data_IF_471299383828
#
_entry.id   IF_471299383828
#
_cell.length_a   1.000
_cell.length_b   1.000
_cell.length_c   1.000
_cell.angle_alpha   90.00
_cell.angle_beta   90.00
_cell.angle_gamma   90.00
#
_symmetry.space_group_name_H-M   'P 1'
#
loop_
_entity.id
_entity.type
_entity.pdbx_description
1 polymer ?
#
# COMPACT_ATOMS: atom_id res chain seq x y z
N UNK A 1 -12.60 -0.23 -6.38
CA UNK A 1 -12.48 0.84 -6.39
C UNK A 1 -11.61 1.57 -6.13
N UNK A 2 -11.10 1.85 -7.29
CA UNK A 2 -9.26 2.77 -6.21
C UNK A 2 -9.62 4.50 -6.12
N UNK A 3 -9.02 4.71 -5.01
CA UNK A 3 -9.78 6.06 -4.56
C UNK A 3 -7.95 6.76 -4.40
N UNK A 4 -7.49 8.11 -4.98
CA UNK A 4 -6.13 8.31 -4.78
C UNK A 4 -6.20 9.69 -4.00
N UNK A 5 -4.65 9.69 -3.30
CA UNK A 5 -4.29 11.19 -2.58
C UNK A 5 -3.42 11.48 -2.55
N UNK A 6 -3.37 12.30 -2.35
CA UNK A 6 -1.60 13.28 -1.32
C UNK A 6 -1.09 11.93 -0.54
N UNK A 7 0.47 11.94 -0.89
CA UNK A 7 0.53 10.99 0.16
C UNK A 7 1.99 11.91 0.91
N UNK A 8 2.64 12.15 0.74
CA UNK A 8 4.21 12.42 0.96
C UNK A 8 5.09 13.04 0.43
N UNK A 9 5.66 14.05 0.55
CA UNK A 9 6.74 14.85 -0.29
C UNK A 9 7.81 13.92 -1.27
N UNK A 10 7.85 13.99 -2.58
CA UNK A 10 8.34 13.05 -3.25
C UNK A 10 9.92 12.47 -2.96
N UNK A 11 10.57 13.81 -2.58
CA UNK A 11 11.68 13.67 -2.07
C UNK A 11 12.35 12.76 -0.91
N UNK A 12 11.12 12.82 -0.18
CA UNK A 12 11.03 11.79 1.45
C UNK A 12 10.79 10.21 0.46
N UNK A 13 9.92 10.32 -0.37
CA UNK A 13 9.61 9.05 -1.18
C UNK A 13 10.70 7.89 -1.58
N UNK A 14 11.03 8.85 -2.12
CA UNK A 14 12.39 8.35 -3.01
C UNK A 14 13.16 7.99 -2.30
N UNK A 15 13.84 8.83 -0.94
CA UNK A 15 14.50 8.60 -0.20
C UNK A 15 14.64 7.48 0.58
N UNK A 16 13.06 7.27 1.33
CA UNK A 16 12.24 5.94 1.63
C UNK A 16 12.76 4.20 0.84
N UNK A 17 12.22 4.64 -0.85
CA UNK A 17 12.72 3.67 -1.86
C UNK A 17 14.43 3.45 -1.76
N UNK A 18 14.95 4.60 -1.72
CA UNK A 18 16.53 3.95 -1.67
C UNK A 18 17.07 3.34 -0.67
N UNK A 19 16.64 3.87 0.95
CA UNK A 19 17.16 2.72 1.79
C UNK A 19 16.22 1.41 1.70
N UNK A 20 15.70 1.21 0.71
CA UNK A 20 15.13 -0.63 0.86
C UNK A 20 15.82 -1.42 -0.46
N UNK A 21 16.38 -0.37 -1.19
CA UNK A 21 17.02 -1.22 -2.29
C UNK A 21 18.32 -2.45 -1.99
N UNK A 22 18.69 -2.42 -1.14
CA UNK A 22 19.93 -3.66 -0.68
C UNK A 22 19.06 -4.77 -0.30
N UNK A 23 17.84 -4.45 0.52
CA UNK A 23 17.16 -5.92 1.07
C UNK A 23 16.27 -6.61 -0.35
N UNK A 24 15.49 -5.31 -1.34
CA UNK A 24 15.04 -5.74 -2.37
C UNK A 24 16.03 -6.78 -3.00
N UNK A 25 18.02 -5.95 -3.74
CA UNK A 25 18.39 -6.83 -4.26
C UNK A 25 18.68 -8.09 -3.15
N UNK A 26 18.91 -7.79 -2.02
CA UNK A 26 19.28 -9.35 -1.38
C UNK A 26 17.55 -10.80 -1.62
N UNK A 27 16.77 -9.99 -1.56
CA UNK A 27 15.56 -10.62 -1.82
C UNK A 27 15.70 -11.56 -3.10
N UNK A 28 15.96 -10.46 -3.98
CA UNK A 28 16.52 -11.31 -6.01
C UNK A 28 17.73 -12.31 -5.88
N UNK A 29 18.30 -11.93 -5.30
CA UNK A 29 20.01 -12.59 -4.95
C UNK A 29 19.64 -13.93 -4.32
N UNK A 30 18.45 -14.48 -3.59
CA UNK A 30 17.59 -15.04 -2.36
C UNK A 30 16.86 -16.04 -3.50
N UNK A 31 16.34 -15.75 -4.49
CA UNK A 31 15.23 -15.89 -5.62
C UNK A 31 14.03 -16.00 -4.82
N UNK A 32 13.73 -15.22 -3.73
CA UNK A 32 12.30 -14.72 -3.17
C UNK A 32 11.59 -13.83 -4.09
N UNK A 33 11.87 -12.48 -4.91
CA UNK A 33 11.16 -12.19 -5.82
C UNK A 33 11.52 -12.28 -7.27
N UNK A 34 11.36 -13.34 -7.80
CA UNK A 34 10.40 -14.37 -8.86
C UNK A 34 9.47 -14.41 -9.16
N UNK A 35 9.56 -14.68 -10.47
CA UNK A 35 7.62 -14.94 -11.11
C UNK A 35 7.45 -15.94 -10.91
N UNK A 36 6.06 -15.68 -10.58
CA UNK A 36 5.00 -16.71 -9.80
C UNK A 36 5.14 -17.63 -8.06
N UNK A 37 5.90 -16.72 -7.66
CA UNK A 37 6.34 -17.31 -5.87
C UNK A 37 5.66 -16.34 -5.25
N UNK A 38 5.69 -15.35 -5.05
CA UNK A 38 4.94 -14.40 -3.98
C UNK A 38 4.66 -13.46 -4.75
N UNK A 39 3.90 -12.54 -4.69
CA UNK A 39 3.62 -10.73 -5.21
C UNK A 39 3.77 -9.92 -4.19
N UNK A 40 3.82 -10.01 -2.94
CA UNK A 40 3.98 -9.18 -1.51
C UNK A 40 5.02 -9.68 -0.72
N UNK A 41 6.07 -9.18 -1.10
CA UNK A 41 7.57 -9.75 0.05
C UNK A 41 7.50 -8.01 1.03
N UNK A 42 7.60 -8.42 2.66
CA UNK A 42 7.50 -7.58 3.58
C UNK A 42 8.62 -7.08 3.64
N UNK A 43 9.33 -6.07 3.83
CA UNK A 43 10.67 -5.17 3.97
C UNK A 43 10.59 -5.08 5.43
N UNK A 44 12.02 -4.51 5.87
CA UNK A 44 12.05 -4.07 6.92
C UNK A 44 11.88 -2.44 6.95
N UNK A 45 11.15 -2.43 8.05
CA UNK A 45 11.69 -0.64 8.29
C UNK A 45 13.15 0.11 8.57
N UNK A 46 13.06 0.97 7.81
CA UNK A 46 14.11 1.83 7.29
C UNK A 46 13.99 3.20 8.55
N UNK A 47 15.01 3.99 8.80
CA UNK A 47 14.56 5.38 9.35
C UNK A 47 14.14 6.08 8.42
N UNK A 48 14.33 5.87 7.32
CA UNK A 48 13.14 7.02 6.29
C UNK A 48 12.14 6.32 6.29
N UNK A 49 11.91 4.97 6.00
CA UNK A 49 10.03 4.32 5.67
C UNK A 49 9.62 4.66 7.13
N UNK A 50 10.21 4.58 8.17
CA UNK A 50 9.11 5.14 9.32
C UNK A 50 8.83 7.03 9.73
N UNK A 51 10.08 7.52 8.93
CA UNK A 51 9.74 9.02 9.00
C UNK A 51 8.36 9.18 7.73
N UNK A 52 8.65 8.53 6.86
CA UNK A 52 8.08 8.82 5.46
C UNK A 52 6.14 8.23 6.23
N UNK A 53 5.95 7.41 7.55
CA UNK A 53 4.72 6.24 7.56
C UNK A 53 4.54 8.00 8.58
N UNK A 54 5.34 8.48 9.56
CA UNK A 54 4.90 9.35 10.36
C UNK A 54 4.82 10.75 9.80
N UNK A 55 5.46 10.77 8.84
CA UNK A 55 5.03 12.57 7.99
C UNK A 55 3.57 12.12 7.50
N UNK A 56 3.24 11.52 6.48
CA UNK A 56 1.83 10.63 6.27
C UNK A 56 0.96 10.83 7.32
N UNK A 57 1.14 9.99 8.57
CA UNK A 57 0.19 9.78 9.58
C UNK A 57 -0.32 11.49 9.98
N UNK A 58 0.65 12.43 9.52
CA UNK A 58 0.13 14.06 10.27
C UNK A 58 -0.46 14.87 8.79
N UNK A 59 -0.58 14.34 7.79
CA UNK A 59 -1.47 15.42 6.92
C UNK A 59 -2.10 14.28 6.23
N UNK A 60 -2.51 12.97 6.22
CA UNK A 60 -3.24 11.74 5.71
C UNK A 60 -4.91 12.71 5.89
N UNK A 61 -5.40 13.20 4.72
CA UNK A 61 -6.71 13.79 4.20
C UNK A 61 -7.58 12.21 3.70
N UNK A 62 -8.88 12.20 4.90
CA UNK A 62 -9.15 10.67 4.24
C UNK A 62 -10.93 10.91 3.54
N UNK A 63 -10.70 12.44 2.90
CA UNK A 63 -11.65 12.55 1.96
C UNK A 63 -11.91 11.50 0.73
N UNK A 64 -10.86 11.59 0.26
CA UNK A 64 -10.73 10.26 -0.76
C UNK A 64 -11.14 8.67 -0.52
N UNK A 65 -10.49 8.47 0.51
CA UNK A 65 -11.30 7.47 0.69
C UNK A 65 -12.57 7.10 1.22
N UNK A 66 -13.24 8.21 1.91
CA UNK A 66 -14.67 8.33 1.71
C UNK A 66 -15.30 8.06 0.58
N UNK A 67 -15.27 8.24 -0.43
CA UNK A 67 -15.86 7.62 -2.19
C UNK A 67 -15.89 6.24 -1.77
N UNK A 68 -15.09 5.79 -1.20
CA UNK A 68 -15.25 4.21 -1.59
C UNK A 68 -16.48 3.68 -0.79
N UNK A 69 -17.80 4.63 -0.48
CA UNK A 69 -18.67 4.28 0.48
C UNK A 69 -18.67 3.60 1.52
N UNK A 70 -17.51 4.60 2.37
CA UNK A 70 -17.86 4.43 3.64
C UNK A 70 -17.47 5.76 4.76
N UNK A 71 -18.93 6.13 4.31
CA UNK A 71 -19.01 7.45 4.93
C UNK A 71 -19.04 7.92 6.47
N UNK A 72 -19.02 6.51 7.36
CA UNK A 72 -18.70 6.88 8.76
C UNK A 72 -16.68 6.75 9.03
N UNK A 73 -16.15 7.16 7.87
CA UNK A 73 -14.47 7.12 8.19
C UNK A 73 -14.12 8.79 8.54
N UNK A 74 -13.74 8.91 9.51
CA UNK A 74 -13.10 10.06 10.31
C UNK A 74 -12.58 10.82 9.28
N UNK A 75 -12.59 12.25 8.90
CA UNK A 75 -12.36 13.37 8.71
C UNK A 75 -10.10 13.57 8.85
N UNK A 76 -10.46 13.15 9.88
CA UNK A 76 -8.85 12.90 10.37
C UNK A 76 -8.80 11.94 11.98
N UNK A 77 -7.82 10.83 11.44
CA UNK A 77 -7.88 10.01 12.45
C UNK A 77 -6.68 9.64 12.51
N UNK A 78 -5.76 10.58 13.11
CA UNK A 78 -4.49 10.16 13.86
C UNK A 78 -4.47 8.78 14.62
N UNK A 79 -4.11 7.75 14.51
CA UNK A 79 -4.27 6.88 15.48
C UNK A 79 -5.66 5.36 14.99
N UNK A 80 -5.99 5.40 13.43
CA UNK A 80 -6.76 4.68 12.91
C UNK A 80 -5.93 4.18 11.74
N UNK A 81 -5.13 4.71 11.52
CA UNK A 81 -4.03 4.11 10.90
C UNK A 81 -3.22 2.49 11.46
N UNK A 82 -3.15 1.63 10.46
CA UNK A 82 -2.35 0.56 11.12
C UNK A 82 -1.47 0.36 10.21
N UNK A 83 -0.08 0.44 10.27
CA UNK A 83 0.91 0.13 9.47
C UNK A 83 1.44 -1.19 9.44
N UNK A 84 1.39 -1.71 8.18
CA UNK A 84 1.95 -3.44 8.09
C UNK A 84 3.22 -3.71 8.08
N UNK A 85 3.74 -2.93 7.26
CA UNK A 85 5.54 -2.80 6.84
C UNK A 85 5.47 -1.94 5.40
N UNK A 86 7.18 -1.62 5.28
CA UNK A 86 7.64 -1.59 3.44
C UNK A 86 7.34 -2.91 2.98
N UNK A 87 6.92 -2.84 1.86
CA UNK A 87 7.10 -3.79 0.79
C UNK A 87 7.63 -3.80 -0.18
N UNK A 88 7.92 -4.80 -1.10
CA UNK A 88 8.15 -4.81 -2.29
C UNK A 88 7.25 -6.03 -3.26
N UNK A 89 7.10 -5.18 -4.20
CA UNK A 89 5.93 -5.52 -5.48
C UNK A 89 7.23 -6.78 -6.24
N UNK A 90 6.67 -8.28 -6.26
CA UNK A 90 7.46 -9.04 -7.22
C UNK A 90 7.75 -8.69 -8.75
N UNK A 91 8.29 -9.06 -9.09
CA UNK A 91 8.69 -9.21 -10.40
C UNK A 91 8.34 -10.08 -11.41
N UNK A 92 7.47 -9.78 -12.27
CA UNK A 92 6.74 -11.06 -13.05
C UNK A 92 5.98 -12.08 -12.61
N UNK A 93 4.39 -11.86 -12.71
CA UNK A 93 3.72 -12.80 -12.96
C UNK A 93 3.22 -13.32 -14.15
N UNK A 94 3.43 -14.35 -14.77
CA UNK A 94 2.29 -14.62 -16.19
C UNK A 94 1.05 -14.79 -15.72
N UNK A 95 0.69 -15.42 -14.56
CA UNK A 95 -0.86 -15.70 -14.12
C UNK A 95 -0.86 -14.72 -13.18
N UNK A 96 -2.36 -13.75 -13.09
CA UNK A 96 -2.72 -12.97 -12.09
C UNK A 96 -3.14 -13.80 -11.02
N UNK A 97 -2.55 -13.56 -9.78
CA UNK A 97 -3.37 -14.11 -8.27
C UNK A 97 -4.18 -13.45 -7.67
N UNK A 98 -5.48 -14.14 -7.49
CA UNK A 98 -6.67 -13.47 -6.98
C UNK A 98 -6.54 -13.40 -5.76
N UNK A 99 -6.68 -12.64 -4.76
CA UNK A 99 -6.82 -12.75 -3.09
C UNK A 99 -8.61 -12.37 -2.94
N UNK A 100 -8.67 -13.16 -2.16
CA UNK A 100 -10.29 -12.84 -1.39
C UNK A 100 -9.87 -12.50 -0.12
N UNK A 101 -10.13 -11.23 0.46
CA UNK A 101 -9.68 -10.49 1.44
C UNK A 101 -10.87 -10.81 2.26
N UNK A 102 -11.02 -11.97 3.05
CA UNK A 102 -12.31 -12.78 3.67
C UNK A 102 -11.86 -12.43 5.25
N UNK A 103 -10.97 -11.49 5.46
CA UNK A 103 -10.83 -11.60 6.84
C UNK A 103 -10.52 -10.61 8.26
N UNK A 104 -10.73 -9.55 7.86
CA UNK A 104 -10.68 -8.07 8.74
C UNK A 104 -11.95 -7.68 8.58
N UNK A 105 -13.04 -7.88 9.06
CA UNK A 105 -14.01 -7.35 9.20
C UNK A 105 -14.45 -6.06 10.40
N UNK A 106 -13.24 -5.54 10.59
CA UNK A 106 -12.74 -4.31 11.65
C UNK A 106 -12.13 -3.44 10.73
N UNK A 107 -11.39 -3.50 9.84
CA UNK A 107 -10.53 -2.80 8.76
C UNK A 107 -11.34 -2.83 7.27
N UNK A 108 -11.82 -1.32 7.14
CA UNK A 108 -12.29 -2.16 5.51
C UNK A 108 -11.65 -0.86 4.47
N UNK A 109 -10.71 -0.31 4.65
CA UNK A 109 -9.79 -0.01 3.53
C UNK A 109 -8.22 -0.37 4.16
N UNK A 110 -7.92 -1.12 2.81
CA UNK A 110 -6.31 -1.07 2.64
C UNK A 110 -5.56 0.27 2.14
N UNK A 111 -4.77 0.73 2.27
CA UNK A 111 -3.99 1.97 1.74
C UNK A 111 -2.11 1.29 1.31
N UNK A 112 -2.05 2.36 0.59
CA UNK A 112 -0.73 1.92 0.13
C UNK A 112 0.30 3.05 -0.26
N UNK A 113 1.11 3.61 0.51
CA UNK A 113 1.81 4.55 -0.18
C UNK A 113 3.28 4.42 -0.83
N UNK A 114 2.77 4.81 -2.02
CA UNK A 114 4.08 4.77 -2.95
C UNK A 114 5.44 5.08 -2.48
N UNK A 115 6.55 4.37 -2.51
CA UNK A 115 8.05 4.30 -2.50
C UNK A 115 8.51 4.69 -3.92
N UNK A 116 8.37 5.85 -4.76
CA UNK A 116 8.36 5.47 -6.64
C UNK A 116 7.31 5.34 -6.76
N UNK A 117 7.54 5.06 -8.48
CA UNK A 117 6.10 4.70 -9.39
C UNK A 117 5.81 3.34 -8.90
N UNK A 118 4.44 2.88 -9.07
CA UNK A 118 4.25 1.85 -8.29
C UNK A 118 3.03 1.49 -9.18
N UNK A 119 2.68 0.14 -9.72
CA UNK A 119 1.52 -0.14 -10.53
C UNK A 119 0.95 -1.09 -9.33
N UNK A 120 -0.44 -0.99 -9.23
CA UNK A 120 -1.69 -1.08 -8.32
C UNK A 120 -2.18 -2.41 -8.68
N UNK A 121 -2.43 -2.99 -7.67
CA UNK A 121 -3.24 -4.64 -8.45
C UNK A 121 -4.41 -4.16 -8.46
N UNK A 122 -5.01 -4.46 -10.29
CA UNK A 122 -6.26 -4.67 -10.37
C UNK A 122 -7.36 -4.92 -9.52
N UNK A 123 -8.46 -3.54 -9.78
CA UNK A 123 -9.47 -3.48 -9.11
C UNK A 123 -10.69 -3.56 -9.68
N UNK A 124 -11.56 -4.65 -9.87
CA UNK A 124 -12.58 -4.89 -10.64
C UNK A 124 -12.05 -4.59 -12.45
N UNK A 125 -11.15 -4.88 -12.90
CA UNK A 125 -10.92 -5.57 -13.93
C UNK A 125 -9.56 -3.45 -14.41
N UNK A 126 -9.29 -3.25 -13.49
CA UNK A 126 -8.31 -2.08 -14.00
C UNK A 126 -7.24 -1.78 -13.55
N UNK A 127 -5.75 -2.46 -13.79
CA UNK A 127 -4.74 -1.40 -13.75
C UNK A 127 -4.51 -0.03 -13.46
N UNK A 128 -3.60 0.25 -12.21
CA UNK A 128 -3.31 1.53 -12.13
C UNK A 128 -2.32 2.01 -11.77
N UNK A 129 -1.69 2.73 -12.53
CA UNK A 129 -0.04 3.14 -11.74
C UNK A 129 0.00 4.38 -10.88
N UNK A 130 0.37 4.45 -9.51
CA UNK A 130 0.56 5.62 -9.06
C UNK A 130 2.15 6.12 -8.87
N UNK A 131 2.33 7.50 -8.94
CA UNK A 131 3.51 8.08 -8.60
C UNK A 131 4.12 7.88 -7.24
N UNK A 132 5.58 8.09 -7.19
CA UNK A 132 6.38 8.39 -5.74
C UNK A 132 5.54 9.52 -5.03
N UNK A 133 5.63 9.21 -3.54
CA UNK A 133 4.54 10.15 -2.81
C UNK A 133 3.48 10.03 -2.79
N UNK A 134 2.72 9.53 -3.62
CA UNK A 134 1.16 9.30 -3.45
C UNK A 134 0.40 8.18 -2.71
N UNK A 135 -0.47 7.99 -2.83
CA UNK A 135 -1.31 7.26 -2.10
C UNK A 135 -2.60 6.55 -2.47
N UNK A 136 -3.09 5.53 -2.65
CA UNK A 136 -4.08 4.51 -3.10
C UNK A 136 -4.85 3.92 -1.90
N UNK A 137 -6.15 3.93 -2.53
CA UNK A 137 -6.77 3.52 -1.30
C UNK A 137 -7.85 2.70 -1.65
N UNK A 138 -8.33 1.71 -1.07
CA UNK A 138 -9.57 0.37 -1.50
C UNK A 138 -9.81 -0.03 -0.96
N UNK A 139 -11.14 -1.13 -1.08
CA UNK A 139 -11.91 -1.27 -0.06
C UNK A 139 -10.85 -2.83 0.31
N UNK A 140 -10.64 -3.22 1.77
CA UNK A 140 -10.73 -4.27 2.02
C UNK A 140 -11.03 -5.25 1.71
N UNK A 141 -12.81 -5.71 1.56
CA UNK A 141 -13.74 -6.19 0.93
C UNK A 141 -13.26 -6.25 -0.38
N UNK A 142 -12.85 -5.46 -1.40
CA UNK A 142 -13.22 -5.37 -2.78
C UNK A 142 -11.44 -6.48 -3.41
N UNK A 143 -11.78 -7.55 -4.66
CA UNK A 143 -11.36 -8.69 -4.82
C UNK A 143 -10.13 -8.40 -5.59
N UNK A 144 -9.12 -8.13 -5.10
CA UNK A 144 -7.74 -7.79 -5.55
C UNK A 144 -7.19 -9.12 -6.63
N UNK A 145 -6.63 -8.38 -7.60
CA UNK A 145 -5.82 -9.45 -8.69
C UNK A 145 -4.58 -8.45 -9.01
N UNK A 146 -3.51 -9.38 -8.30
CA UNK A 146 -2.21 -8.70 -8.54
C UNK A 146 -1.71 -9.28 -9.98
N UNK A 147 -1.36 -8.30 -10.19
CA UNK A 147 -0.67 -8.75 -11.66
C UNK A 147 0.84 -8.36 -11.71
N UNK A 148 2.20 -8.29 -12.17
CA UNK A 148 3.39 -8.02 -12.54
C UNK A 148 3.87 -6.87 -12.25
N UNK A 149 3.97 -6.02 -11.44
CA UNK A 149 4.30 -4.55 -11.54
C UNK A 149 5.70 -4.18 -11.36
N UNK A 150 6.59 -4.84 -12.14
CA UNK A 150 8.05 -4.10 -12.26
C UNK A 150 8.81 -4.10 -10.82
N UNK A 151 8.79 -4.45 -9.53
CA UNK A 151 9.40 -4.20 -8.30
C UNK A 151 9.12 -2.92 -7.82
N UNK A 152 7.59 -2.57 -7.81
CA UNK A 152 7.66 -0.89 -7.27
C UNK A 152 7.83 -1.75 -5.33
N UNK A 153 7.82 -0.18 -4.93
CA UNK A 153 8.29 -0.17 -3.24
C UNK A 153 6.67 0.51 -2.93
N UNK A 154 6.47 0.56 -1.28
CA UNK A 154 5.58 0.52 -1.03
C UNK A 154 5.39 0.74 0.28
N UNK A 155 4.33 1.09 1.04
CA UNK A 155 4.42 1.24 2.57
C UNK A 155 2.94 0.76 2.77
N UNK A 156 2.56 0.07 3.44
CA UNK A 156 0.98 -0.73 3.45
C UNK A 156 0.36 -0.48 4.86
N UNK A 157 -0.77 -0.59 4.87
CA UNK A 157 -1.75 -0.27 6.41
C UNK A 157 -3.12 -0.38 5.93
N UNK A 158 -3.40 -0.37 6.89
CA UNK A 158 -5.06 -0.24 7.09
C UNK A 158 -5.83 0.59 7.88
N UNK A 159 -6.79 1.14 7.38
CA UNK A 159 -7.52 2.06 7.77
C UNK A 159 -9.05 1.51 8.71
N UNK A 160 -8.51 1.63 10.56
CA UNK A 160 -9.83 1.11 10.66
C UNK A 160 -11.21 1.74 10.59
N UNK A 161 -12.19 0.95 10.76
CA UNK A 161 -13.76 2.32 10.55
C UNK A 161 -14.36 1.63 11.24
N UNK A 162 -13.96 1.13 13.08
CA UNK A 162 -14.69 1.06 14.46
C UNK A 162 -15.64 2.14 14.75
N UNK A 163 -16.70 2.11 14.44
CA UNK A 163 -17.32 3.14 15.62
C UNK A 163 -16.88 2.63 16.56
N UNK A 164 -16.42 4.04 17.75
CA UNK A 164 -16.60 3.44 19.09
C UNK A 164 -18.01 3.49 19.55
N UNK A 165 -17.93 2.01 20.06
CA UNK A 165 -19.36 2.48 21.26
C UNK A 165 -18.94 2.84 22.43
N UNK A 166 -20.52 3.83 21.78
CA UNK A 166 -20.62 4.89 23.62
C UNK A 166 -21.00 3.59 24.47
#
# INVERSE_FOLDING_TARGET
MIALGPGVPQSLADGARRSLDDQVDKLRIDGKLEAGKATLERLKWTDLTLKAARDFEEVADFASPQTLGVPDLPTHAKGNIKWTGPIVYSDVSADPRKYSSSSIAEYGILGILALGSLVLPEIGGSSKEIESGTVAYFRASDPVTYRSCGGGRGILFYITIKRQKV
#
